data_IF_729805330532
#
_entry.id   IF_729805330532
#
_cell.length_a   1.000
_cell.length_b   1.000
_cell.length_c   1.000
_cell.angle_alpha   90.00
_cell.angle_beta   90.00
_cell.angle_gamma   90.00
#
_symmetry.space_group_name_H-M   'P 1'
#
loop_
_entity.id
_entity.type
_entity.pdbx_description
1 polymer ?
#
# COMPACT_ATOMS: atom_id res chain seq x y z
N UNK A 1 -5.68 -30.24 -7.44
CA UNK A 1 -6.93 -29.40 -7.66
C UNK A 1 -5.96 -27.89 -7.91
N UNK A 2 -6.09 -27.63 -9.26
CA UNK A 2 -4.91 -26.68 -10.26
C UNK A 2 -5.92 -25.55 -9.43
N UNK A 3 -4.84 -24.18 -9.21
CA UNK A 3 -5.06 -23.38 -9.32
C UNK A 3 -5.06 -21.99 -10.02
N UNK A 4 -6.71 -22.30 -10.77
CA UNK A 4 -6.92 -21.34 -11.66
C UNK A 4 -6.27 -20.42 -11.66
N UNK A 5 -5.80 -20.18 -12.70
CA UNK A 5 -5.31 -18.88 -13.24
C UNK A 5 -6.25 -17.88 -13.05
N UNK A 6 -5.91 -16.73 -12.27
CA UNK A 6 -6.95 -15.40 -12.56
C UNK A 6 -6.54 -15.24 -14.00
N UNK A 7 -7.82 -14.80 -14.46
CA UNK A 7 -7.78 -14.32 -16.13
C UNK A 7 -7.53 -12.92 -15.87
N UNK A 8 -5.97 -12.77 -17.19
CA UNK A 8 -5.79 -11.02 -16.87
C UNK A 8 -6.81 -10.30 -16.81
N UNK A 9 -6.58 -9.31 -15.98
CA UNK A 9 -7.73 -8.06 -16.06
C UNK A 9 -8.02 -7.35 -17.37
N UNK A 10 -9.22 -7.05 -17.94
CA UNK A 10 -9.13 -6.25 -19.27
C UNK A 10 -8.32 -4.55 -18.65
N UNK A 11 -7.44 -4.15 -19.44
CA UNK A 11 -7.23 -2.85 -19.01
C UNK A 11 -8.06 -1.70 -19.92
N UNK A 12 -8.66 -1.08 -19.47
CA UNK A 12 -9.52 -0.09 -20.53
C UNK A 12 -8.62 1.88 -19.85
N UNK A 13 -8.05 2.09 -20.61
CA UNK A 13 -7.94 3.60 -21.00
C UNK A 13 -8.83 4.70 -20.47
N UNK A 14 -8.61 5.79 -19.78
CA UNK A 14 -9.75 6.47 -19.55
C UNK A 14 -9.83 7.73 -20.24
N UNK A 15 -8.40 7.87 -20.85
CA UNK A 15 -7.84 9.05 -22.21
C UNK A 15 -6.86 8.50 -23.02
N UNK A 16 -7.20 9.17 -24.23
CA UNK A 16 -5.95 8.30 -25.33
C UNK A 16 -4.44 8.89 -25.05
N UNK A 17 -4.12 10.03 -24.33
CA UNK A 17 -2.95 10.19 -24.15
C UNK A 17 -2.86 10.25 -22.29
N UNK A 18 -3.09 9.86 -21.95
CA UNK A 18 -2.96 9.72 -20.18
C UNK A 18 -2.67 8.55 -19.99
N UNK A 19 -1.32 7.96 -19.00
CA UNK A 19 -1.69 6.61 -18.76
C UNK A 19 -2.03 6.15 -17.12
N UNK A 20 -3.27 6.18 -17.77
CA UNK A 20 -4.17 6.41 -16.49
C UNK A 20 -5.26 5.05 -16.90
N UNK A 21 -5.44 4.48 -16.32
CA UNK A 21 -6.64 3.10 -16.90
C UNK A 21 -7.40 2.29 -15.89
N UNK A 22 -8.19 1.83 -16.37
CA UNK A 22 -9.12 1.40 -15.38
C UNK A 22 -8.71 -0.44 -15.65
N UNK A 23 -8.43 -1.07 -14.43
CA UNK A 23 -8.99 -2.52 -14.74
C UNK A 23 -10.19 -2.94 -14.63
N UNK A 24 -10.85 -4.09 -15.63
CA UNK A 24 -11.80 -4.74 -14.39
C UNK A 24 -11.86 -6.26 -15.20
N UNK A 25 -12.44 -7.28 -14.32
CA UNK A 25 -13.02 -8.81 -14.87
C UNK A 25 -13.05 -8.98 -16.61
N UNK A 26 -11.93 -9.87 -17.00
CA UNK A 26 -12.59 -9.35 -18.63
C UNK A 26 -13.42 -11.31 -18.86
N UNK A 27 -14.00 -12.16 -17.71
CA UNK A 27 -15.00 -12.37 -17.88
C UNK A 27 -15.85 -11.95 -17.45
N UNK A 28 -16.23 -10.85 -17.39
CA UNK A 28 -17.73 -9.96 -16.70
C UNK A 28 -18.03 -10.18 -17.87
N UNK A 29 -19.27 -10.08 -18.47
CA UNK A 29 -20.58 -10.05 -19.47
C UNK A 29 -20.71 -8.66 -20.12
N UNK A 30 -20.79 -8.49 -21.15
CA UNK A 30 -19.83 -7.11 -21.83
C UNK A 30 -21.38 -5.84 -21.33
N UNK A 31 -22.31 -6.87 -20.82
CA UNK A 31 -23.30 -5.02 -20.13
C UNK A 31 -22.78 -4.89 -19.51
N UNK A 32 -22.34 -5.75 -17.98
CA UNK A 32 -21.89 -5.36 -17.00
C UNK A 32 -20.15 -4.70 -17.06
N UNK A 33 -20.12 -5.00 -17.99
CA UNK A 33 -18.56 -4.04 -18.18
C UNK A 33 -19.19 -2.45 -18.25
N UNK A 34 -19.96 -2.71 -19.68
CA UNK A 34 -20.33 -0.92 -19.94
C UNK A 34 -20.83 -0.46 -18.82
N UNK A 35 -21.54 -0.58 -17.94
CA UNK A 35 -22.41 -0.45 -16.96
C UNK A 35 -20.93 0.07 -15.74
N UNK A 36 -20.40 -1.14 -15.81
CA UNK A 36 -18.99 -0.87 -14.51
C UNK A 36 -18.20 0.40 -15.07
N UNK A 37 -17.87 0.32 -16.15
CA UNK A 37 -16.93 1.54 -16.84
C UNK A 37 -17.82 2.73 -17.01
N UNK A 38 -19.25 3.12 -17.01
CA UNK A 38 -20.07 4.30 -16.88
C UNK A 38 -19.96 4.52 -15.25
N UNK A 39 -19.96 3.39 -14.33
CA UNK A 39 -19.67 4.04 -13.43
C UNK A 39 -18.29 4.60 -12.43
N UNK A 40 -17.54 3.83 -13.53
CA UNK A 40 -16.45 4.50 -13.00
C UNK A 40 -15.54 5.81 -13.12
N UNK A 41 -16.09 5.95 -14.77
CA UNK A 41 -15.77 7.29 -15.47
C UNK A 41 -16.52 8.59 -14.45
N UNK A 42 -17.82 8.01 -14.19
CA UNK A 42 -18.82 9.32 -13.40
C UNK A 42 -18.18 9.81 -11.95
N UNK A 43 -17.19 8.59 -11.42
CA UNK A 43 -16.82 8.74 -10.38
C UNK A 43 -15.54 9.32 -10.39
N UNK A 44 -14.72 9.23 -11.37
CA UNK A 44 -13.21 9.73 -11.84
C UNK A 44 -12.43 10.03 -10.71
N UNK A 45 -13.20 11.30 -10.25
CA UNK A 45 -12.32 11.77 -9.24
C UNK A 45 -12.20 11.63 -7.57
N UNK A 46 -12.77 10.23 -7.53
CA UNK A 46 -12.84 9.62 -6.36
C UNK A 46 -11.18 8.77 -6.29
N UNK A 47 -10.83 8.71 -7.29
CA UNK A 47 -9.45 7.92 -7.84
C UNK A 47 -8.29 8.50 -7.33
N UNK A 48 -7.44 7.53 -6.23
CA UNK A 48 -6.03 8.39 -6.42
C UNK A 48 -5.71 7.68 -7.76
N UNK A 49 -4.60 8.12 -8.69
CA UNK A 49 -3.62 7.69 -9.33
C UNK A 49 -2.30 7.75 -9.21
N UNK A 50 -1.48 8.31 -8.35
CA UNK A 50 -0.83 7.87 -7.62
C UNK A 50 -0.63 8.24 -5.82
N UNK A 51 0.46 7.79 -5.39
CA UNK A 51 0.09 7.86 -3.64
C UNK A 51 0.22 9.41 -3.45
N UNK A 52 1.14 10.28 -4.28
CA UNK A 52 0.53 11.62 -3.71
C UNK A 52 -0.38 12.54 -4.08
N UNK A 53 -1.66 11.69 -4.92
CA UNK A 53 -2.80 11.83 -4.82
C UNK A 53 -3.83 11.08 -3.33
N UNK A 54 -3.46 10.86 -3.07
CA UNK A 54 -4.15 10.12 -1.64
C UNK A 54 -3.78 11.04 -0.31
N UNK A 55 -4.68 12.00 -0.26
CA UNK A 55 -4.79 13.15 1.18
C UNK A 55 -4.98 12.54 2.24
N UNK A 56 -4.99 10.93 2.48
CA UNK A 56 -5.63 10.86 3.77
C UNK A 56 -7.02 10.86 4.71
N UNK A 57 -7.21 10.30 5.46
CA UNK A 57 -8.37 10.75 6.09
C UNK A 57 -8.45 11.49 6.79
N UNK A 58 -9.47 12.62 6.87
CA UNK A 58 -9.47 13.70 8.30
C UNK A 58 -9.32 12.84 9.66
N UNK A 59 -8.41 13.22 10.19
CA UNK A 59 -8.53 12.78 11.53
C UNK A 59 -9.65 13.06 12.80
N UNK A 60 -10.50 13.94 12.07
CA UNK A 60 -11.63 14.17 13.04
C UNK A 60 -12.54 13.31 12.75
N UNK A 61 -12.69 12.47 11.42
CA UNK A 61 -13.75 12.02 11.12
C UNK A 61 -13.33 10.52 11.38
N UNK A 62 -12.19 10.18 11.54
CA UNK A 62 -11.51 8.41 12.20
C UNK A 62 -10.20 8.67 12.21
N UNK A 63 -9.95 7.79 13.22
CA UNK A 63 -8.83 7.75 13.40
C UNK A 63 -8.67 6.16 14.24
N UNK A 64 -7.72 5.29 13.35
CA UNK A 64 -7.14 3.58 13.49
C UNK A 64 -6.42 3.96 14.72
N UNK A 65 -6.79 3.27 15.93
CA UNK A 65 -6.24 3.16 17.20
C UNK A 65 -5.55 1.55 17.37
N UNK A 66 -4.51 1.54 17.33
CA UNK A 66 -3.69 0.07 17.76
C UNK A 66 -4.27 0.00 19.15
N UNK A 67 -4.60 -1.53 19.49
CA UNK A 67 -5.33 -2.10 20.32
C UNK A 67 -4.09 -2.38 21.41
N UNK A 68 -3.17 -1.83 21.79
CA UNK A 68 -2.23 -2.17 22.74
C UNK A 68 -2.40 -1.74 23.96
N UNK A 69 -2.57 -3.00 24.69
CA UNK A 69 -2.45 -2.96 26.04
C UNK A 69 -1.78 -2.14 26.95
N UNK A 70 -2.36 -1.03 27.51
CA UNK A 70 -0.95 0.13 28.58
C UNK A 70 -0.07 -0.64 29.29
N UNK A 71 -0.76 -1.46 30.06
CA UNK A 71 -0.10 -2.67 31.06
C UNK A 71 1.42 -3.59 30.91
N UNK A 72 1.48 -3.40 29.11
CA UNK A 72 2.75 -3.75 28.98
C UNK A 72 3.67 -2.57 28.27
N UNK A 73 4.85 -2.47 28.90
CA UNK A 73 5.91 -1.76 29.12
C UNK A 73 6.40 -1.94 27.35
N UNK A 74 6.52 -0.57 26.76
CA UNK A 74 6.89 -0.23 25.17
C UNK A 74 7.88 -1.37 24.97
N UNK A 75 7.85 -1.51 23.91
CA UNK A 75 9.59 -2.44 23.93
C UNK A 75 10.35 -1.84 22.72
N UNK A 76 11.56 -2.20 22.54
CA UNK A 76 12.55 -1.28 21.44
C UNK A 76 13.08 -2.70 20.88
N UNK A 77 12.79 -3.16 19.83
CA UNK A 77 13.78 -4.49 18.90
C UNK A 77 15.22 -3.94 18.76
N UNK A 78 15.87 -4.33 19.20
CA UNK A 78 17.34 -4.54 18.61
C UNK A 78 17.30 -4.44 17.43
N UNK A 79 18.75 -3.06 16.73
CA UNK A 79 18.34 -3.48 15.19
C UNK A 79 19.28 -4.73 14.76
N UNK A 80 18.71 -5.22 13.72
CA UNK A 80 18.41 -6.46 12.77
C UNK A 80 20.02 -5.95 11.59
N UNK A 81 20.66 -6.61 11.17
CA UNK A 81 21.54 -6.19 9.91
C UNK A 81 20.84 -6.83 8.77
N UNK A 82 21.11 -5.83 7.96
CA UNK A 82 20.42 -6.27 6.70
C UNK A 82 21.67 -6.14 5.55
N UNK A 83 20.85 -6.70 4.61
CA UNK A 83 22.33 -6.74 2.74
C UNK A 83 21.90 -5.44 2.53
N UNK A 84 22.98 -4.78 1.73
CA UNK A 84 22.91 -3.69 1.21
C UNK A 84 22.01 -3.34 0.09
N UNK A 85 21.34 -4.76 -0.31
CA UNK A 85 20.39 -5.20 -1.50
C UNK A 85 18.72 -4.44 -0.54
N UNK A 86 18.91 -4.77 0.48
CA UNK A 86 17.92 -4.64 1.83
C UNK A 86 17.87 -2.99 2.37
N UNK A 87 18.69 -2.49 2.60
CA UNK A 87 19.13 -1.51 2.73
C UNK A 87 18.72 -0.27 2.03
N UNK A 88 19.22 -0.51 0.40
CA UNK A 88 18.51 0.07 -0.71
C UNK A 88 17.21 -0.01 -0.86
N UNK A 89 16.39 -0.72 -0.95
CA UNK A 89 15.14 -0.86 -0.85
C UNK A 89 14.21 -1.01 0.31
N UNK A 90 15.10 -0.37 1.53
CA UNK A 90 13.75 0.41 2.52
C UNK A 90 14.18 1.82 2.46
N UNK A 91 15.52 2.15 2.13
CA UNK A 91 15.28 3.90 2.06
C UNK A 91 14.65 4.27 1.06
N UNK A 92 14.72 3.69 -0.43
CA UNK A 92 13.67 4.02 -1.42
C UNK A 92 12.20 4.11 -0.83
N UNK A 93 11.94 3.15 -0.36
CA UNK A 93 10.21 3.09 0.57
C UNK A 93 9.94 4.21 1.44
N UNK A 94 10.85 4.42 2.35
CA UNK A 94 10.93 5.57 3.55
C UNK A 94 11.15 6.80 2.62
N UNK A 95 11.73 6.86 1.76
CA UNK A 95 11.83 8.02 0.62
C UNK A 95 10.40 8.17 0.34
N UNK A 96 9.68 7.36 -0.41
CA UNK A 96 8.50 7.43 -0.83
C UNK A 96 6.98 7.92 -0.25
N UNK A 97 7.24 6.96 0.87
CA UNK A 97 6.23 7.33 2.20
C UNK A 97 6.05 8.38 2.65
N UNK A 98 7.39 9.13 2.98
CA UNK A 98 7.42 10.60 3.49
C UNK A 98 7.51 11.54 2.39
N UNK A 99 7.70 11.50 1.19
CA UNK A 99 7.60 12.19 0.09
C UNK A 99 5.80 12.33 -0.29
N UNK A 100 5.02 10.95 0.12
CA UNK A 100 3.32 11.25 0.15
C UNK A 100 3.05 11.43 1.61
N UNK A 101 3.58 12.02 2.46
CA UNK A 101 3.49 12.40 4.08
C UNK A 101 2.57 11.20 4.39
N UNK A 102 2.69 9.99 4.30
CA UNK A 102 2.36 8.76 4.51
C UNK A 102 2.96 8.41 6.04
N UNK A 103 3.88 9.19 6.32
CA UNK A 103 4.82 8.55 7.43
C UNK A 103 5.76 10.09 7.52
N UNK A 104 5.95 10.29 8.99
CA UNK A 104 6.55 11.06 9.52
C UNK A 104 7.99 10.75 10.51
N UNK A 105 8.83 11.65 10.59
CA UNK A 105 9.99 11.44 11.79
C UNK A 105 9.64 11.63 12.94
N UNK A 106 9.79 11.06 14.25
CA UNK A 106 9.56 11.38 15.21
C UNK A 106 10.88 10.87 16.35
N UNK A 107 11.41 12.06 17.44
CA UNK A 107 12.28 12.25 17.93
C UNK A 107 11.96 10.87 19.02
N UNK A 108 12.89 10.27 19.90
CA UNK A 108 12.77 9.32 20.95
C UNK A 108 11.79 8.04 21.11
N UNK A 109 11.20 7.49 20.34
CA UNK A 109 9.93 6.67 19.98
C UNK A 109 10.33 5.83 21.38
N UNK A 110 8.62 6.11 21.99
CA UNK A 110 8.58 4.87 22.83
C UNK A 110 9.01 3.17 22.02
N UNK A 111 8.11 3.25 21.36
CA UNK A 111 8.16 1.94 20.43
C UNK A 111 9.10 1.71 19.70
N UNK A 112 9.96 0.72 19.35
CA UNK A 112 10.82 0.43 17.58
C UNK A 112 10.54 -1.00 16.93
N UNK A 113 9.97 -0.99 16.10
CA UNK A 113 9.57 -2.12 15.33
C UNK A 113 11.20 -2.31 13.89
N UNK A 114 11.52 -3.59 14.04
CA UNK A 114 12.55 -3.96 12.71
C UNK A 114 11.38 -3.94 11.41
N UNK A 115 12.29 -3.21 10.39
CA UNK A 115 11.43 -3.54 8.94
C UNK A 115 11.62 -5.29 8.53
N UNK A 116 11.07 -5.67 7.94
CA UNK A 116 11.37 -6.65 6.93
C UNK A 116 11.32 -7.09 5.65
N UNK A 117 11.89 -7.23 4.81
CA UNK A 117 11.88 -7.17 3.26
C UNK A 117 11.90 -8.69 2.89
N UNK A 118 10.93 -8.36 1.96
CA UNK A 118 10.76 -9.54 1.41
C UNK A 118 10.64 -9.31 -0.02
N UNK A 119 11.20 -10.61 -0.98
CA UNK A 119 11.08 -10.69 -2.61
C UNK A 119 9.40 -10.73 -2.87
N UNK A 120 8.97 -10.47 -3.89
CA UNK A 120 7.88 -10.83 -4.70
C UNK A 120 7.84 -11.18 -5.76
N UNK A 121 6.80 -12.20 -5.82
CA UNK A 121 6.93 -13.25 -7.13
C UNK A 121 7.33 -12.32 -8.36
N UNK A 122 7.07 -10.92 -8.66
CA UNK A 122 7.59 -10.20 -9.85
C UNK A 122 9.03 -9.86 -9.58
N UNK A 123 10.05 -9.94 -8.80
CA UNK A 123 10.75 -9.77 -8.14
C UNK A 123 11.37 -8.51 -7.77
N UNK A 124 10.41 -7.40 -7.41
CA UNK A 124 10.09 -6.30 -6.60
C UNK A 124 10.70 -6.57 -5.34
N UNK A 125 11.13 -5.62 -4.26
CA UNK A 125 11.01 -5.54 -2.49
C UNK A 125 9.90 -5.31 -2.31
N UNK A 126 9.16 -6.19 -1.72
CA UNK A 126 8.21 -4.96 -0.37
C UNK A 126 8.86 -5.02 1.19
N UNK A 127 9.05 -3.92 1.90
CA UNK A 127 9.34 -3.55 3.02
C UNK A 127 7.97 -3.73 3.72
N UNK A 128 8.04 -4.20 4.61
CA UNK A 128 7.06 -4.77 5.81
C UNK A 128 7.77 -4.13 7.37
N UNK A 129 7.12 -3.66 8.20
CA UNK A 129 7.10 -3.72 9.64
C UNK A 129 6.94 -4.71 10.54
N UNK A 130 7.81 -4.92 11.67
CA UNK A 130 7.66 -6.64 12.53
C UNK A 130 6.83 -6.01 13.50
N UNK A 131 5.31 -6.10 13.54
CA UNK A 131 4.76 -5.77 14.67
C UNK A 131 4.58 -6.68 15.69
N UNK A 132 5.22 -8.17 15.67
CA UNK A 132 5.49 -8.94 17.05
C UNK A 132 5.24 -9.09 18.17
N UNK A 133 5.87 -7.65 18.35
CA UNK A 133 5.85 -6.97 19.94
C UNK A 133 4.45 -6.60 20.03
N UNK A 134 3.89 -5.94 19.27
CA UNK A 134 2.80 -5.14 19.24
C UNK A 134 1.20 -6.00 19.44
N UNK A 135 1.61 -7.42 19.13
CA UNK A 135 0.50 -8.36 19.58
C UNK A 135 0.19 -9.20 20.00
#
# INVERSE_FOLDING_TARGET
MGAGYAEEPLRVKILPDVDKYFQIGAGMKDEDKVEMLLFLIQNIDIFAWSPYEVPGVDLEFIVHRLNVDPSFPPKKQKPRRSTKEHVKAIKLEVKRLREAEAIREICFPEWLANTVVVRKKNGKWRVCVDFTDLN
#
